data_IF_203317228818
#
_entry.id   IF_203317228818
#
_cell.length_a   1.000
_cell.length_b   1.000
_cell.length_c   1.000
_cell.angle_alpha   90.00
_cell.angle_beta   90.00
_cell.angle_gamma   90.00
#
_symmetry.space_group_name_H-M   'P 1'
#
loop_
_entity.id
_entity.type
_entity.pdbx_description
1 polymer ?
#
# COMPACT_ATOMS: atom_id res chain seq x y z
N UNK A 1 -27.35 4.10 16.47
CA UNK A 1 -26.45 3.20 15.97
C UNK A 1 -26.22 3.15 14.89
N UNK A 2 -25.45 3.61 14.17
CA UNK A 2 -24.12 3.65 13.06
C UNK A 2 -24.15 2.45 12.84
N UNK A 3 -25.32 1.49 11.55
CA UNK A 3 -24.73 0.35 10.99
C UNK A 3 -23.78 0.81 9.85
N UNK A 4 -22.20 0.83 10.18
CA UNK A 4 -21.76 0.74 9.13
C UNK A 4 -21.38 -0.28 9.08
N UNK A 5 -21.47 -1.15 7.50
CA UNK A 5 -20.78 -2.30 7.57
C UNK A 5 -19.39 -2.10 7.21
N UNK A 6 -18.62 -2.48 8.24
CA UNK A 6 -16.60 -2.01 8.65
C UNK A 6 -16.53 -2.34 7.18
N UNK A 7 -16.13 -1.33 6.69
CA UNK A 7 -15.24 -0.27 5.46
C UNK A 7 -14.11 -1.63 5.33
N UNK A 8 -14.26 -2.87 4.58
CA UNK A 8 -13.25 -4.26 4.93
C UNK A 8 -12.08 -4.05 4.03
N UNK A 9 -12.12 -3.08 3.13
CA UNK A 9 -10.68 -3.77 2.39
C UNK A 9 -9.53 -2.76 2.55
N UNK A 10 -8.52 -3.23 2.06
CA UNK A 10 -7.03 -2.52 2.13
C UNK A 10 -6.60 -2.93 0.30
N UNK A 11 -5.85 -1.75 0.17
CA UNK A 11 -5.54 -2.14 -1.34
C UNK A 11 -3.98 -1.53 -1.14
N UNK A 12 -2.92 -2.21 -1.89
CA UNK A 12 -1.73 -1.61 -2.38
C UNK A 12 -1.77 -2.06 -4.09
N UNK A 13 -0.95 -0.76 -4.44
CA UNK A 13 -0.83 -0.21 -5.66
C UNK A 13 0.71 -0.16 -6.47
N UNK A 14 1.04 0.19 -5.52
CA UNK A 14 2.84 0.42 -6.25
C UNK A 14 3.34 1.39 -4.56
N UNK A 15 4.84 1.17 -4.87
CA UNK A 15 5.80 1.19 -3.78
C UNK A 15 6.95 2.13 -4.55
N UNK A 16 7.03 3.73 -4.34
CA UNK A 16 8.60 3.71 -4.46
C UNK A 16 9.72 3.60 -3.68
N UNK A 17 10.64 3.21 -3.95
CA UNK A 17 11.90 2.95 -3.22
C UNK A 17 13.10 3.81 -3.38
N UNK A 18 13.52 4.89 -2.66
CA UNK A 18 14.30 5.51 -3.00
C UNK A 18 15.70 5.34 -2.51
N UNK A 19 17.09 5.46 -3.01
CA UNK A 19 17.89 4.84 -2.78
C UNK A 19 19.09 6.56 -3.17
N UNK A 20 19.92 6.60 -2.03
CA UNK A 20 20.62 7.71 -1.68
C UNK A 20 21.70 8.04 -0.74
N UNK A 21 22.81 8.44 -0.96
CA UNK A 21 23.57 8.49 0.36
C UNK A 21 22.74 9.94 1.42
N UNK A 22 22.00 10.64 1.36
CA UNK A 22 21.22 11.10 2.48
C UNK A 22 21.43 12.91 2.32
N UNK A 23 23.33 12.62 1.14
CA UNK A 23 23.19 14.10 0.79
C UNK A 23 22.46 15.02 -0.27
N UNK A 24 22.18 15.78 -0.09
CA UNK A 24 21.68 16.89 -0.72
C UNK A 24 22.14 17.26 -2.11
N UNK A 25 23.22 16.98 -1.86
CA UNK A 25 23.78 17.14 -3.11
C UNK A 25 23.88 15.78 -4.48
N UNK A 26 23.39 14.77 -3.73
CA UNK A 26 23.60 13.68 -4.05
C UNK A 26 22.38 13.57 -4.88
N UNK A 27 21.77 13.18 -5.89
CA UNK A 27 20.58 12.63 -6.83
C UNK A 27 20.72 11.18 -6.59
N UNK A 28 19.38 11.10 -5.76
CA UNK A 28 18.62 10.39 -5.62
C UNK A 28 18.23 9.43 -6.34
N UNK A 29 17.83 7.93 -6.68
CA UNK A 29 17.34 7.07 -7.35
C UNK A 29 16.22 6.38 -6.87
N UNK A 30 15.30 6.83 -7.41
CA UNK A 30 13.89 5.63 -7.52
C UNK A 30 13.26 4.53 -8.22
N UNK A 31 13.20 3.60 -7.62
CA UNK A 31 12.39 2.53 -8.57
C UNK A 31 11.44 2.46 -8.02
N UNK A 32 10.31 2.05 -9.20
CA UNK A 32 8.75 2.15 -8.43
C UNK A 32 8.92 0.28 -9.16
N UNK A 33 7.99 -0.22 -7.90
CA UNK A 33 7.84 -1.37 -7.91
C UNK A 33 5.99 -1.61 -7.59
N UNK A 34 5.94 -2.12 -8.63
CA UNK A 34 4.38 -2.72 -9.06
C UNK A 34 3.71 -3.59 -8.08
N UNK A 35 2.38 -3.39 -7.42
CA UNK A 35 1.38 -5.05 -6.53
C UNK A 35 1.78 -5.83 -7.32
N UNK A 36 2.14 -6.25 -8.47
CA UNK A 36 2.53 -7.61 -8.90
C UNK A 36 3.95 -7.67 -8.93
N UNK A 37 4.80 -7.38 -7.92
CA UNK A 37 6.14 -7.58 -8.20
C UNK A 37 6.20 -9.05 -7.29
N UNK A 38 7.69 -9.41 -7.60
CA UNK A 38 7.68 -11.05 -7.13
C UNK A 38 8.60 -11.33 -6.00
N UNK A 39 9.03 -9.77 -5.46
CA UNK A 39 9.66 -9.53 -4.10
C UNK A 39 8.42 -9.25 -2.71
N UNK A 40 6.93 -9.03 -3.61
CA UNK A 40 5.96 -8.57 -2.67
C UNK A 40 5.57 -9.78 -1.80
N UNK A 41 5.75 -10.75 -0.96
CA UNK A 41 5.04 -11.64 0.07
C UNK A 41 3.62 -11.21 -0.04
N UNK A 42 2.54 -11.82 0.06
CA UNK A 42 1.40 -11.67 0.01
C UNK A 42 0.81 -12.62 1.28
N UNK A 43 0.32 -12.90 2.05
CA UNK A 43 -0.80 -13.81 2.85
C UNK A 43 -1.81 -14.22 2.30
N UNK A 44 -2.32 -15.64 2.56
CA UNK A 44 -4.09 -16.11 2.02
C UNK A 44 -4.71 -14.73 1.85
N UNK A 45 -5.29 -14.63 1.15
CA UNK A 45 -6.69 -13.47 1.56
C UNK A 45 -6.75 -12.15 0.61
N UNK A 46 -5.57 -12.37 -0.35
CA UNK A 46 -5.60 -11.56 -1.38
C UNK A 46 -6.21 -11.59 -2.78
N UNK A 47 -6.85 -10.53 -3.66
CA UNK A 47 -7.19 -10.69 -4.38
C UNK A 47 -6.96 -9.93 -5.67
N UNK A 48 -6.14 -10.28 -6.88
CA UNK A 48 -5.53 -9.42 -8.04
C UNK A 48 -7.15 -9.23 -9.23
N UNK A 49 -6.62 -7.63 -9.28
CA UNK A 49 -8.15 -6.96 -9.91
C UNK A 49 -9.03 -7.92 -10.10
N UNK A 50 -9.63 -7.83 -8.95
CA UNK A 50 -11.04 -8.46 -8.86
C UNK A 50 -12.60 -7.95 -9.53
N UNK A 51 -12.35 -6.64 -9.90
CA UNK A 51 -13.30 -6.41 -10.01
C UNK A 51 -13.34 -5.24 -11.56
N UNK A 52 -12.50 -5.36 -12.02
CA UNK A 52 -12.58 -4.08 -13.83
C UNK A 52 -12.29 -2.94 -13.28
N UNK A 53 -11.96 -2.27 -12.02
CA UNK A 53 -11.57 -1.29 -11.97
C UNK A 53 -9.37 -0.69 -12.09
N UNK A 54 -8.53 -2.07 -12.99
CA UNK A 54 -7.49 -2.03 -12.29
C UNK A 54 -7.14 -0.48 -13.47
N UNK A 55 -7.51 -0.50 -14.78
CA UNK A 55 -7.29 0.49 -15.51
C UNK A 55 -7.11 2.12 -14.98
N UNK A 56 -7.57 2.21 -13.66
CA UNK A 56 -7.35 3.36 -12.64
C UNK A 56 -6.23 3.25 -12.16
N UNK A 57 -5.61 2.16 -11.30
CA UNK A 57 -3.95 1.94 -10.72
C UNK A 57 -3.08 1.80 -11.31
N UNK A 58 -1.68 1.93 -10.77
CA UNK A 58 -0.59 1.77 -11.85
C UNK A 58 -0.57 0.56 -12.58
N UNK A 59 0.49 0.91 -13.39
CA UNK A 59 0.44 -0.62 -14.49
C UNK A 59 -0.92 -1.20 -14.71
N UNK A 60 -1.87 -1.04 -14.70
CA UNK A 60 -3.37 -1.67 -14.71
C UNK A 60 -3.34 -3.11 -14.24
N UNK A 61 -3.05 -2.85 -12.66
CA UNK A 61 -3.29 -3.86 -12.08
C UNK A 61 -3.45 -3.44 -10.15
N UNK A 62 -4.49 -4.47 -9.59
CA UNK A 62 -4.82 -3.74 -8.52
C UNK A 62 -4.66 -5.04 -7.02
N UNK A 63 -4.18 -5.17 -6.53
CA UNK A 63 -3.64 -6.18 -5.38
C UNK A 63 -4.70 -5.31 -3.85
N UNK A 64 -5.96 -6.17 -3.48
CA UNK A 64 -6.15 -5.78 -2.57
C UNK A 64 -6.63 -6.80 -1.68
N UNK A 65 -7.00 -6.78 -0.53
CA UNK A 65 -8.16 -7.92 0.38
C UNK A 65 -8.84 -6.83 1.36
N UNK A 66 -10.41 -7.75 2.17
CA UNK A 66 -10.95 -7.98 3.12
C UNK A 66 -10.80 -8.65 4.07
N UNK A 67 -9.49 -9.69 4.10
CA UNK A 67 -9.55 -10.64 5.23
C UNK A 67 -8.71 -10.46 6.29
N UNK A 68 -9.13 -9.82 7.29
CA UNK A 68 -8.61 -9.47 8.62
C UNK A 68 -7.32 -10.22 8.72
N UNK A 69 -6.68 -9.34 9.37
CA UNK A 69 -4.94 -10.11 9.30
C UNK A 69 -3.88 -10.32 8.21
N UNK A 70 -5.01 -10.17 7.12
CA UNK A 70 -4.25 -10.58 5.68
C UNK A 70 -2.99 -9.63 5.26
N UNK A 71 -1.90 -9.82 5.25
CA UNK A 71 -0.44 -8.87 5.23
C UNK A 71 0.26 -9.11 3.75
N UNK A 72 0.71 -7.74 3.56
CA UNK A 72 1.87 -8.14 1.84
C UNK A 72 2.80 -7.54 2.66
N UNK A 73 4.04 -8.21 2.66
CA UNK A 73 5.48 -7.80 3.05
C UNK A 73 6.79 -7.84 1.93
N UNK A 74 7.48 -6.96 1.70
CA UNK A 74 8.49 -6.40 1.03
C UNK A 74 9.62 -5.75 1.86
N UNK A 75 10.96 -6.97 1.26
CA UNK A 75 12.04 -6.68 1.70
C UNK A 75 12.29 -5.77 0.48
N UNK A 76 13.56 -4.68 0.90
CA UNK A 76 13.55 -3.09 -0.32
C UNK A 76 15.20 -3.38 0.63
N UNK A 77 16.08 -2.16 0.06
CA UNK A 77 17.11 -1.99 -0.01
C UNK A 77 16.95 -0.09 -0.88
N UNK A 78 17.15 0.43 0.05
CA UNK A 78 16.85 2.36 -0.15
C UNK A 78 16.58 2.70 1.75
N UNK A 79 16.61 4.32 1.04
CA UNK A 79 16.54 5.18 2.36
C UNK A 79 15.35 5.35 2.50
N UNK A 80 14.89 5.28 1.88
CA UNK A 80 12.74 5.85 1.98
C UNK A 80 11.77 4.86 1.44
N UNK A 81 10.99 4.55 1.55
CA UNK A 81 9.97 3.56 1.01
C UNK A 81 8.58 4.40 1.05
N UNK A 82 7.86 4.85 0.01
CA UNK A 82 6.49 5.30 -0.07
C UNK A 82 5.72 4.23 -0.88
N UNK A 83 4.18 3.57 -0.26
CA UNK A 83 3.70 3.00 -0.41
C UNK A 83 2.12 3.85 -0.80
N UNK A 84 1.50 3.62 -1.97
CA UNK A 84 0.63 3.57 -2.49
C UNK A 84 -0.64 2.62 -2.26
N UNK A 85 -1.72 3.35 -3.16
CA UNK A 85 -2.74 2.20 -2.83
C UNK A 85 -4.28 3.37 -3.16
N UNK A 86 -5.11 2.28 -3.20
CA UNK A 86 -6.53 2.89 -2.82
C UNK A 86 -7.07 3.52 -1.55
N UNK A 87 -7.64 4.59 -1.87
CA UNK A 87 -8.58 4.64 -0.38
C UNK A 87 -10.27 5.14 -1.25
N UNK A 88 -11.07 5.07 -0.37
CA UNK A 88 -12.57 5.10 -0.72
C UNK A 88 -13.11 4.66 0.32
N UNK A 89 -14.93 4.73 0.33
CA UNK A 89 -15.70 4.72 0.73
C UNK A 89 -15.71 3.28 1.55
N UNK A 90 -15.21 2.38 1.09
CA UNK A 90 -15.29 0.53 1.24
C UNK A 90 -14.04 0.27 1.76
N UNK A 91 -13.05 1.11 2.34
CA UNK A 91 -11.44 1.09 2.55
C UNK A 91 -11.64 1.40 4.43
N UNK A 92 -10.65 0.56 4.61
CA UNK A 92 -10.62 0.57 6.40
C UNK A 92 -9.36 0.93 7.15
N UNK A 93 -9.57 0.37 8.67
CA UNK A 93 -7.96 0.65 9.16
C UNK A 93 -6.93 -0.45 8.73
N UNK A 94 -5.92 -0.05 8.60
CA UNK A 94 -5.12 -0.92 8.64
C UNK A 94 -3.68 -0.57 8.90
N UNK A 95 -2.84 -1.55 9.80
CA UNK A 95 -1.46 -1.22 10.24
C UNK A 95 -0.22 -1.37 8.99
N UNK A 96 0.70 -0.35 9.67
CA UNK A 96 2.24 -1.04 9.00
C UNK A 96 3.32 -0.79 9.81
N UNK A 97 4.22 -1.72 9.56
CA UNK A 97 5.64 -1.96 10.22
C UNK A 97 6.43 -1.80 9.73
N UNK A 98 7.59 -0.94 9.61
CA UNK A 98 8.89 -1.26 9.10
C UNK A 98 10.07 -1.60 10.31
N UNK A 99 10.55 -2.90 9.67
CA UNK A 99 11.81 -3.51 10.42
C UNK A 99 10.98 -4.25 11.85
N UNK A 100 9.82 -4.69 11.79
CA UNK A 100 9.63 -5.15 12.60
C UNK A 100 9.20 -4.51 14.13
N UNK A 101 9.12 -2.56 14.12
CA UNK A 101 8.33 -1.82 14.98
C UNK A 101 7.41 -2.22 15.41
N UNK A 102 7.15 -2.17 16.68
CA UNK A 102 5.88 -2.24 17.50
C UNK A 102 5.87 -1.23 18.83
N UNK A 103 4.58 -0.64 18.83
CA UNK A 103 3.58 -1.11 18.07
C UNK A 103 3.51 -0.27 16.62
N UNK A 104 2.82 -1.46 15.32
CA UNK A 104 2.62 -0.66 14.56
C UNK A 104 1.71 0.50 14.27
N UNK A 105 2.19 1.12 12.99
CA UNK A 105 1.62 2.36 12.39
C UNK A 105 0.18 2.12 12.49
N UNK A 106 -0.86 2.22 12.72
CA UNK A 106 -2.48 2.17 12.62
C UNK A 106 -2.85 3.66 11.70
N UNK A 107 -3.39 3.27 10.78
CA UNK A 107 -3.81 3.76 9.16
C UNK A 107 -5.26 3.60 8.61
N UNK A 108 -5.46 4.48 8.03
CA UNK A 108 -6.88 4.55 7.73
C UNK A 108 -7.29 4.58 6.06
N UNK A 109 -7.88 3.98 5.49
CA UNK A 109 -8.50 3.95 3.88
C UNK A 109 -9.51 4.89 3.13
N UNK A 110 -9.90 5.06 4.24
CA UNK A 110 -11.17 5.34 4.18
C UNK A 110 -11.12 6.80 3.61
N UNK A 111 -12.17 7.10 2.62
CA UNK A 111 -12.24 8.41 1.53
C UNK A 111 -13.39 8.66 1.25
N UNK A 112 -14.05 10.08 1.04
CA UNK A 112 -15.43 9.88 0.26
C UNK A 112 -15.57 9.31 -0.99
N UNK A 113 -14.33 9.46 -1.84
CA UNK A 113 -14.49 8.92 -3.11
C UNK A 113 -13.18 7.82 -3.70
N UNK A 114 -13.55 7.34 -3.95
CA UNK A 114 -12.18 6.13 -4.66
C UNK A 114 -11.04 7.36 -5.17
N UNK A 115 -9.70 6.90 -4.75
CA UNK A 115 -8.41 7.36 -4.98
C UNK A 115 -8.28 6.54 -5.23
N UNK A 116 -7.09 5.90 -6.51
CA UNK A 116 -6.89 4.48 -6.75
C UNK A 116 -5.20 4.39 -6.67
N UNK A 117 -4.38 6.43 -7.05
CA UNK A 117 -3.36 6.03 -6.51
C UNK A 117 -3.14 7.35 -5.45
N UNK A 118 -3.32 6.98 -4.05
CA UNK A 118 -3.37 7.56 -2.99
C UNK A 118 -1.91 7.12 -1.69
N UNK A 119 -0.95 8.18 -1.60
CA UNK A 119 -0.28 7.67 -0.59
C UNK A 119 -0.98 7.31 0.82
N UNK A 120 -0.21 5.88 0.75
CA UNK A 120 -0.88 5.05 2.38
C UNK A 120 0.40 5.82 3.73
N UNK A 121 1.13 5.47 3.07
CA UNK A 121 2.30 6.13 4.33
C UNK A 121 3.48 5.81 3.66
N UNK A 122 4.45 6.77 4.01
CA UNK A 122 6.18 7.15 4.04
C UNK A 122 6.98 7.58 4.90
N UNK A 123 8.58 6.41 4.69
CA UNK A 123 8.90 6.51 5.86
C UNK A 123 10.78 6.91 5.29
N UNK A 124 11.49 7.46 6.07
CA UNK A 124 12.68 7.57 5.14
C UNK A 124 13.68 8.14 6.38
#
# INVERSE_FOLDING_TARGET
MFISSAAPFVDVDYMVITSGDGNAQTQSADVWLDDGAHNITYSDGWQTSPNGFETEYYMNTMHRTNVNGASATLLFNGNAITVYGATSTDHGLFSVSLDGSDPPLLLNGSAPVLRAQNILVSFK
#
